data_IF_890592566359
#
_entry.id   IF_890592566359
#
_cell.length_a   1.000
_cell.length_b   1.000
_cell.length_c   1.000
_cell.angle_alpha   90.00
_cell.angle_beta   90.00
_cell.angle_gamma   90.00
#
_symmetry.space_group_name_H-M   'P 1'
#
loop_
_entity.id
_entity.type
_entity.pdbx_description
1 polymer ?
#
# COMPACT_ATOMS: atom_id res chain seq x y z
N UNK A 1 -47.67 16.33 37.00
CA UNK A 1 -47.21 16.52 35.45
C UNK A 1 -45.88 15.47 35.27
N UNK A 2 -46.37 14.18 34.45
CA UNK A 2 -45.53 12.74 34.02
C UNK A 2 -45.14 13.06 32.80
N UNK A 3 -43.40 13.16 32.21
CA UNK A 3 -43.38 12.86 30.83
C UNK A 3 -42.21 11.57 30.96
N UNK A 4 -42.78 10.76 30.55
CA UNK A 4 -41.79 9.57 30.26
C UNK A 4 -40.47 9.73 29.74
N UNK A 5 -39.53 8.43 30.37
CA UNK A 5 -38.41 8.29 30.13
C UNK A 5 -38.84 7.00 29.14
N UNK A 6 -38.47 6.86 27.52
CA UNK A 6 -38.75 5.58 26.94
C UNK A 6 -37.08 4.83 27.18
N UNK A 7 -36.99 3.95 27.58
CA UNK A 7 -36.33 2.42 27.42
C UNK A 7 -36.50 1.93 26.36
N UNK A 8 -35.51 1.90 25.08
CA UNK A 8 -36.39 0.90 24.22
C UNK A 8 -34.37 -0.33 23.97
N UNK A 9 -35.00 -1.41 25.02
CA UNK A 9 -34.16 -2.63 25.07
C UNK A 9 -34.79 -3.44 23.37
N UNK A 10 -33.57 -3.49 22.64
CA UNK A 10 -33.28 -4.03 21.43
C UNK A 10 -32.20 -5.11 21.62
N UNK A 11 -33.27 -6.66 22.36
CA UNK A 11 -32.14 -7.87 21.82
C UNK A 11 -31.99 -8.15 20.65
N UNK A 12 -31.55 -8.31 19.90
CA UNK A 12 -31.28 -8.69 18.66
C UNK A 12 -30.10 -9.86 18.52
N UNK A 13 -30.38 -11.20 18.87
CA UNK A 13 -29.48 -12.74 18.76
C UNK A 13 -29.77 -12.67 17.22
N UNK A 14 -28.88 -12.49 16.63
CA UNK A 14 -28.89 -13.15 14.88
C UNK A 14 -27.53 -13.57 15.04
N UNK A 15 -27.67 -15.27 15.38
CA UNK A 15 -26.78 -16.58 15.09
C UNK A 15 -26.71 -16.67 13.67
N UNK A 16 -25.28 -15.96 13.03
CA UNK A 16 -25.26 -17.06 11.33
C UNK A 16 -24.10 -17.95 11.78
N UNK A 17 -24.85 -19.43 10.83
CA UNK A 17 -24.05 -20.97 10.61
C UNK A 17 -23.38 -20.53 9.66
N UNK A 18 -21.88 -20.82 9.95
CA UNK A 18 -21.14 -20.96 9.50
C UNK A 18 -21.11 -21.57 8.48
N UNK A 19 -21.10 -21.53 7.38
CA UNK A 19 -21.02 -22.84 5.85
C UNK A 19 -20.05 -22.59 5.27
N UNK A 20 -18.79 -23.22 6.02
CA UNK A 20 -17.89 -24.37 4.51
C UNK A 20 -18.05 -24.73 3.65
N UNK A 21 -18.44 -24.02 2.48
CA UNK A 21 -18.31 -24.68 1.40
C UNK A 21 -17.62 -24.50 0.05
N UNK A 22 -16.34 -25.98 0.35
CA UNK A 22 -15.26 -26.04 -0.52
C UNK A 22 -15.73 -25.89 -1.86
N UNK A 23 -15.79 -25.52 -3.30
CA UNK A 23 -15.96 -25.46 -4.20
C UNK A 23 -15.07 -27.01 -4.85
N UNK A 24 -14.66 -27.93 -4.70
CA UNK A 24 -14.13 -28.53 -5.59
C UNK A 24 -14.69 -28.18 -7.17
N UNK A 25 -14.01 -27.92 -8.02
CA UNK A 25 -14.58 -27.71 -9.58
C UNK A 25 -14.28 -29.21 -10.36
N UNK A 26 -15.33 -29.86 -10.71
CA UNK A 26 -15.29 -31.04 -10.81
C UNK A 26 -15.59 -30.34 -12.38
N UNK A 27 -14.10 -31.18 -13.92
CA UNK A 27 -14.39 -31.14 -14.85
C UNK A 27 -15.82 -31.49 -15.77
N UNK A 28 -16.18 -30.57 -16.44
CA UNK A 28 -17.12 -30.99 -17.59
C UNK A 28 -16.72 -30.54 -19.00
N UNK A 29 -16.50 -31.18 -19.61
CA UNK A 29 -16.10 -31.03 -21.06
C UNK A 29 -17.43 -30.69 -21.55
N UNK A 30 -17.41 -29.10 -22.24
CA UNK A 30 -18.56 -28.63 -22.98
C UNK A 30 -18.11 -28.26 -24.32
N UNK A 31 -18.11 -29.21 -25.61
CA UNK A 31 -17.79 -28.85 -26.47
C UNK A 31 -18.47 -28.09 -27.42
N UNK A 32 -18.10 -26.35 -27.83
CA UNK A 32 -18.81 -25.80 -28.78
C UNK A 32 -17.99 -24.60 -29.36
N UNK A 33 -17.64 -24.61 -30.57
CA UNK A 33 -16.55 -24.03 -31.39
C UNK A 33 -17.79 -22.99 -31.72
N UNK A 34 -17.56 -22.00 -31.73
CA UNK A 34 -18.30 -20.78 -33.25
C UNK A 34 -17.02 -20.11 -33.44
N UNK A 35 -16.64 -20.25 -34.89
CA UNK A 35 -16.43 -19.66 -36.46
C UNK A 35 -15.87 -18.16 -36.33
N UNK A 36 -14.72 -18.15 -36.81
CA UNK A 36 -14.31 -17.19 -36.98
C UNK A 36 -14.29 -16.07 -37.75
N UNK A 37 -14.26 -14.81 -37.56
CA UNK A 37 -13.55 -13.55 -38.03
C UNK A 37 -12.72 -12.77 -37.63
N UNK A 38 -11.23 -13.07 -37.96
CA UNK A 38 -10.14 -12.43 -37.99
C UNK A 38 -9.62 -11.55 -39.36
N UNK A 39 -10.51 -10.65 -38.42
CA UNK A 39 -9.66 -9.08 -39.64
C UNK A 39 -8.20 -8.82 -39.34
N UNK A 40 -7.04 -9.33 -40.33
CA UNK A 40 -6.22 -9.01 -40.16
C UNK A 40 -5.89 -7.39 -40.81
N UNK A 41 -5.58 -6.88 -39.90
CA UNK A 41 -4.79 -5.38 -40.24
C UNK A 41 -3.36 -4.99 -39.74
N UNK A 42 -2.76 -5.79 -39.97
CA UNK A 42 -1.12 -5.53 -40.06
C UNK A 42 -0.87 -3.60 -40.33
N UNK A 43 -0.99 -3.30 -38.90
CA UNK A 43 -0.36 -1.52 -39.20
C UNK A 43 1.26 -1.80 -38.68
N UNK A 44 2.07 -1.91 -39.23
CA UNK A 44 3.46 -1.85 -39.52
C UNK A 44 3.97 -0.34 -38.73
N UNK A 45 3.75 -0.27 -37.45
CA UNK A 45 4.71 1.14 -36.82
C UNK A 45 6.60 0.71 -36.24
N UNK A 46 7.19 1.20 -36.86
CA UNK A 46 8.48 1.38 -37.14
C UNK A 46 8.81 1.52 -35.49
N UNK A 47 10.11 0.83 -35.18
CA UNK A 47 10.84 1.11 -33.27
C UNK A 47 10.98 2.20 -33.84
N UNK A 48 10.44 3.27 -32.50
CA UNK A 48 11.04 4.35 -32.47
C UNK A 48 12.23 4.17 -31.50
N UNK A 49 13.48 4.63 -32.07
CA UNK A 49 14.79 4.48 -32.18
C UNK A 49 15.23 5.55 -30.95
N UNK A 50 15.19 5.13 -29.50
CA UNK A 50 15.85 5.83 -28.83
C UNK A 50 17.55 5.43 -28.49
N UNK A 51 18.29 6.67 -29.14
CA UNK A 51 19.70 6.90 -28.46
C UNK A 51 19.68 7.97 -26.78
N UNK A 52 20.47 6.88 -26.43
CA UNK A 52 20.76 7.69 -25.49
C UNK A 52 21.76 8.90 -25.55
N UNK A 53 21.36 10.46 -25.27
CA UNK A 53 22.30 11.35 -24.99
C UNK A 53 22.79 11.17 -23.68
N UNK A 54 23.78 10.29 -23.53
CA UNK A 54 25.23 10.12 -22.06
C UNK A 54 25.39 11.53 -22.20
N UNK A 55 24.69 12.15 -21.40
CA UNK A 55 25.22 13.09 -21.05
C UNK A 55 25.82 12.97 -19.26
N UNK A 56 27.35 12.89 -19.21
CA UNK A 56 27.83 12.25 -17.56
C UNK A 56 28.03 13.82 -17.15
N UNK A 57 26.74 14.30 -16.59
CA UNK A 57 27.61 15.45 -15.47
C UNK A 57 26.97 14.20 -14.30
N UNK A 58 28.19 14.26 -13.64
CA UNK A 58 27.88 14.47 -11.86
C UNK A 58 27.33 14.72 -11.33
N UNK A 59 26.13 14.10 -11.12
CA UNK A 59 24.96 15.07 -10.25
C UNK A 59 25.50 14.30 -8.86
N UNK A 60 25.30 15.31 -8.32
CA UNK A 60 25.91 15.38 -6.62
C UNK A 60 24.35 14.63 -6.01
N UNK A 61 24.53 13.89 -5.91
CA UNK A 61 23.32 12.93 -5.03
C UNK A 61 22.68 13.88 -3.83
N UNK A 62 21.66 14.98 -4.21
CA UNK A 62 20.66 15.40 -3.08
C UNK A 62 19.82 14.54 -2.70
N UNK A 63 20.19 15.01 -1.00
CA UNK A 63 19.28 13.89 -0.41
C UNK A 63 18.08 15.21 0.26
N UNK A 64 16.70 14.13 0.13
CA UNK A 64 15.80 14.94 0.10
C UNK A 64 15.69 14.58 1.82
N UNK A 65 15.64 15.58 2.62
CA UNK A 65 14.84 15.18 4.27
C UNK A 65 13.65 15.67 4.41
N UNK A 66 12.87 15.48 5.46
CA UNK A 66 11.50 15.41 5.47
C UNK A 66 11.77 16.70 6.48
N UNK A 67 10.87 17.86 6.70
CA UNK A 67 10.60 19.01 7.57
C UNK A 67 9.82 18.10 9.40
N UNK A 68 10.81 18.49 10.12
CA UNK A 68 10.06 18.54 11.73
C UNK A 68 8.73 18.90 11.77
N UNK A 69 7.54 18.26 10.93
CA UNK A 69 6.22 18.47 11.14
C UNK A 69 5.67 18.15 12.32
N UNK A 70 4.58 18.23 13.24
CA UNK A 70 4.07 17.53 13.86
C UNK A 70 2.91 16.15 13.59
N UNK A 71 3.20 15.42 13.92
CA UNK A 71 2.53 14.36 13.22
C UNK A 71 1.45 13.98 14.32
N UNK A 72 0.29 14.59 13.29
CA UNK A 72 -1.09 14.09 14.12
C UNK A 72 -1.41 12.64 13.68
N UNK A 73 -2.58 12.00 14.31
CA UNK A 73 -2.70 10.21 14.67
C UNK A 73 -2.77 10.27 13.78
N UNK A 74 -3.34 10.54 12.48
CA UNK A 74 -4.28 10.27 11.07
C UNK A 74 -2.96 10.07 10.28
N UNK A 75 -2.05 11.27 10.71
CA UNK A 75 -0.38 11.05 9.67
C UNK A 75 0.36 9.90 10.72
N UNK A 76 0.47 9.34 11.56
CA UNK A 76 1.10 9.30 12.57
C UNK A 76 2.02 7.83 11.64
N UNK A 77 1.09 6.56 11.00
CA UNK A 77 2.21 5.46 10.04
C UNK A 77 2.71 6.06 8.80
N UNK A 78 2.13 7.00 8.49
CA UNK A 78 2.89 8.19 7.38
C UNK A 78 3.92 8.54 7.73
N UNK A 79 4.41 9.37 8.71
CA UNK A 79 5.36 9.82 9.29
C UNK A 79 6.56 8.83 9.40
N UNK A 80 5.78 7.37 10.35
CA UNK A 80 6.54 6.66 10.46
C UNK A 80 6.95 5.67 9.52
N UNK A 81 6.64 5.47 8.38
CA UNK A 81 7.40 5.05 7.34
C UNK A 81 8.42 5.45 7.15
N UNK A 82 8.72 6.90 7.00
CA UNK A 82 10.37 7.44 7.52
C UNK A 82 11.13 7.35 7.97
N UNK A 83 11.10 5.98 8.87
CA UNK A 83 12.59 5.63 10.11
C UNK A 83 12.45 4.65 9.64
N UNK A 84 13.59 3.51 10.28
CA UNK A 84 13.63 2.65 10.46
C UNK A 84 13.78 2.33 11.84
N UNK A 85 12.91 1.41 12.68
CA UNK A 85 12.84 1.39 13.53
C UNK A 85 13.53 -0.11 14.83
N UNK A 86 14.06 0.52 15.70
CA UNK A 86 14.54 -0.75 16.55
C UNK A 86 14.05 -0.64 17.96
N UNK A 87 13.54 -1.85 18.15
CA UNK A 87 12.92 -2.01 19.64
C UNK A 87 13.87 -1.79 20.44
N UNK A 88 13.68 -0.94 21.37
CA UNK A 88 14.66 -0.42 22.46
C UNK A 88 14.03 -0.48 24.18
N UNK A 89 13.05 -0.52 24.46
CA UNK A 89 12.43 -0.77 25.58
C UNK A 89 10.97 -1.69 25.53
N UNK A 90 10.58 -2.27 26.62
CA UNK A 90 9.22 -2.97 26.98
C UNK A 90 9.22 -2.53 28.39
N UNK A 91 7.98 -2.67 28.23
CA UNK A 91 7.01 -2.37 29.36
C UNK A 91 5.77 -3.02 29.93
N UNK A 92 5.76 -3.58 30.60
CA UNK A 92 4.46 -4.65 30.98
C UNK A 92 3.36 -3.48 31.05
N UNK A 93 2.34 -4.34 31.38
CA UNK A 93 0.95 -3.78 31.72
C UNK A 93 1.10 -2.92 32.92
N UNK A 94 2.14 -3.24 33.53
CA UNK A 94 2.12 -2.18 35.11
C UNK A 94 3.50 -0.96 35.30
N UNK A 95 3.73 -1.08 33.93
CA UNK A 95 4.83 -0.27 33.40
C UNK A 95 6.76 -0.50 34.21
N UNK A 96 6.14 -1.93 34.15
CA UNK A 96 7.42 -2.35 34.60
C UNK A 96 8.55 -2.82 33.52
N UNK A 97 9.66 -2.52 33.51
CA UNK A 97 10.55 -2.75 32.51
C UNK A 97 10.92 -4.71 32.24
N UNK A 98 10.79 -4.96 30.87
CA UNK A 98 11.08 -6.33 30.53
C UNK A 98 12.39 -5.89 30.07
N UNK A 99 13.64 -6.93 30.35
CA UNK A 99 14.63 -7.03 29.97
C UNK A 99 14.10 -7.97 28.64
N UNK A 100 14.47 -7.74 27.35
CA UNK A 100 14.25 -8.53 26.41
C UNK A 100 16.08 -9.19 25.94
N UNK A 101 16.57 -9.87 26.55
CA UNK A 101 17.57 -10.37 25.96
C UNK A 101 17.37 -11.07 24.54
N UNK A 102 17.92 -10.17 23.63
CA UNK A 102 18.21 -10.35 22.22
C UNK A 102 19.30 -10.82 21.45
N UNK A 103 20.21 -12.27 21.03
CA UNK A 103 21.38 -11.75 20.30
C UNK A 103 21.23 -11.44 18.71
N UNK A 104 20.18 -11.17 18.49
CA UNK A 104 19.49 -9.87 17.22
C UNK A 104 18.38 -8.84 17.46
N UNK A 105 18.50 -7.61 16.89
CA UNK A 105 17.79 -6.70 17.49
C UNK A 105 16.18 -7.15 16.67
N UNK A 106 15.52 -6.83 17.37
CA UNK A 106 13.92 -6.26 16.86
C UNK A 106 13.67 -5.01 16.04
N UNK A 107 13.42 -5.29 14.54
CA UNK A 107 13.11 -4.46 13.98
C UNK A 107 11.58 -4.54 13.47
N UNK A 108 11.04 -3.05 13.05
CA UNK A 108 10.01 -2.71 12.34
C UNK A 108 9.59 -2.28 11.12
N UNK A 109 8.80 -2.65 10.22
CA UNK A 109 8.20 -2.04 9.41
C UNK A 109 6.87 -1.89 9.28
N UNK A 110 6.57 -0.30 8.99
CA UNK A 110 4.75 0.00 9.06
C UNK A 110 4.64 0.38 7.46
N UNK A 111 3.60 0.00 7.45
CA UNK A 111 3.21 -0.13 6.27
C UNK A 111 1.55 0.81 7.18
N UNK A 112 0.71 1.11 5.71
CA UNK A 112 -0.91 1.38 5.86
C UNK A 112 -2.02 0.62 6.91
N UNK A 113 -1.84 -0.65 6.59
CA UNK A 113 -2.98 -1.31 6.99
C UNK A 113 -2.25 -2.95 7.78
N UNK A 114 -0.58 -2.56 7.74
CA UNK A 114 0.11 -3.99 9.07
C UNK A 114 1.55 -2.96 9.59
N UNK A 115 1.27 -3.43 10.59
CA UNK A 115 3.15 -3.41 11.29
C UNK A 115 3.70 -4.78 11.09
N UNK A 116 5.03 -4.84 10.62
CA UNK A 116 5.78 -5.97 10.44
C UNK A 116 7.14 -6.42 11.55
N UNK A 117 6.75 -7.08 11.82
CA UNK A 117 8.12 -7.46 13.05
C UNK A 117 9.17 -8.52 12.48
N UNK A 118 10.55 -7.87 12.80
CA UNK A 118 11.72 -8.66 12.23
C UNK A 118 12.68 -9.13 13.66
N UNK A 119 12.59 -10.68 13.66
CA UNK A 119 14.26 -11.07 14.66
C UNK A 119 14.54 -12.07 13.69
N UNK A 120 15.85 -11.46 13.38
CA UNK A 120 16.19 -12.63 12.31
C UNK A 120 16.09 -13.45 11.02
N UNK A 121 15.71 -14.24 11.30
CA UNK A 121 14.82 -15.12 10.27
C UNK A 121 13.41 -15.62 11.06
N UNK A 122 12.88 -14.42 11.73
CA UNK A 122 11.46 -14.46 12.52
C UNK A 122 10.63 -13.69 11.84
N UNK A 123 9.30 -13.71 11.12
CA UNK A 123 8.65 -12.20 10.95
C UNK A 123 7.68 -12.54 11.49
N UNK A 124 6.80 -11.82 12.12
CA UNK A 124 5.74 -11.36 12.90
C UNK A 124 4.77 -10.10 11.10
N UNK A 125 3.68 -10.61 11.26
CA UNK A 125 2.77 -9.16 10.78
C UNK A 125 1.63 -8.83 11.83
N UNK A 126 1.40 -7.60 12.51
CA UNK A 126 0.12 -7.40 12.83
C UNK A 126 -0.82 -6.63 11.40
N UNK A 127 -1.54 -7.52 11.38
CA UNK A 127 -2.73 -6.70 10.42
C UNK A 127 -3.57 -6.01 10.94
N UNK A 128 -4.29 -4.96 10.77
CA UNK A 128 -5.30 -4.20 11.00
C UNK A 128 -6.36 -4.90 10.19
N UNK A 129 -7.53 -5.31 10.86
CA UNK A 129 -8.25 -6.00 10.43
C UNK A 129 -9.80 -5.64 9.86
N UNK A 130 -9.78 -4.05 10.30
CA UNK A 130 -10.83 -3.30 9.83
C UNK A 130 -10.36 -1.84 9.09
N UNK A 131 -11.30 -1.47 8.20
CA UNK A 131 -11.11 -0.17 8.18
C UNK A 131 -10.39 0.76 9.39
N UNK A 132 -9.15 1.47 8.99
CA UNK A 132 -8.62 2.74 8.92
C UNK A 132 -7.26 2.63 9.31
N UNK A 133 -6.48 2.11 10.35
CA UNK A 133 -5.09 2.67 10.53
C UNK A 133 -5.41 3.96 11.32
N UNK A 134 -4.53 4.36 12.87
CA UNK A 134 -4.88 5.68 13.76
C UNK A 134 -6.03 6.74 12.93
N UNK A 135 -7.00 7.12 13.39
CA UNK A 135 -6.88 7.51 14.88
C UNK A 135 -8.02 6.27 15.35
N UNK A 136 -8.61 5.30 14.96
CA UNK A 136 -9.66 3.82 15.72
C UNK A 136 -9.11 2.93 16.35
N UNK A 137 -9.57 2.20 17.32
CA UNK A 137 -9.10 0.91 18.38
C UNK A 137 -8.95 0.30 16.80
N UNK A 138 -7.84 -0.79 16.47
CA UNK A 138 -8.00 -1.45 15.67
C UNK A 138 -8.10 -2.52 16.55
N UNK A 139 -8.92 -3.64 15.79
CA UNK A 139 -8.69 -5.25 15.83
C UNK A 139 -7.68 -5.54 14.73
N UNK A 140 -6.64 -5.78 15.79
CA UNK A 140 -5.23 -6.35 15.00
C UNK A 140 -5.14 -7.98 15.16
N UNK A 141 -4.38 -8.70 14.34
CA UNK A 141 -4.15 -9.53 14.19
C UNK A 141 -2.48 -10.25 14.20
N UNK A 142 -2.09 -10.81 15.01
CA UNK A 142 -0.64 -11.11 14.92
C UNK A 142 -0.48 -12.16 14.13
N UNK A 143 0.07 -12.56 12.90
CA UNK A 143 0.50 -13.34 12.38
C UNK A 143 1.77 -13.65 12.17
N UNK A 144 2.48 -14.82 12.32
CA UNK A 144 3.66 -15.36 11.42
C UNK A 144 3.72 -15.65 10.38
N UNK A 145 4.96 -15.45 9.92
CA UNK A 145 4.90 -15.17 8.16
C UNK A 145 6.16 -15.44 8.02
N UNK A 146 6.10 -17.00 7.07
CA UNK A 146 7.11 -18.14 6.44
C UNK A 146 8.11 -16.41 6.01
N UNK A 147 9.77 -17.07 6.25
CA UNK A 147 11.31 -16.37 6.01
C UNK A 147 11.33 -17.23 4.89
N UNK A 148 12.22 -16.17 3.92
CA UNK A 148 12.99 -17.17 3.15
C UNK A 148 14.55 -17.47 3.24
N UNK A 149 14.33 -17.80 4.42
CA UNK A 149 15.69 -18.20 5.05
C UNK A 149 16.29 -19.48 4.59
N UNK A 150 16.72 -20.01 3.64
CA UNK A 150 17.02 -21.36 3.43
C UNK A 150 17.82 -22.25 4.49
N UNK A 151 17.59 -22.05 5.44
CA UNK A 151 18.46 -22.96 6.94
C UNK A 151 17.13 -22.91 7.80
N UNK A 152 16.07 -22.75 7.69
CA UNK A 152 14.97 -22.88 8.26
C UNK A 152 14.69 -24.62 9.01
N UNK A 153 15.97 -25.47 8.58
CA UNK A 153 15.83 -27.00 8.87
C UNK A 153 15.48 -27.27 10.64
N UNK A 154 15.83 -26.26 11.56
CA UNK A 154 16.38 -26.07 13.23
C UNK A 154 15.76 -25.19 13.60
N UNK A 155 15.13 -24.18 12.92
CA UNK A 155 13.93 -23.24 13.78
C UNK A 155 12.91 -23.33 14.58
N UNK A 156 12.23 -24.97 14.45
CA UNK A 156 10.36 -25.43 14.89
C UNK A 156 11.06 -24.78 16.76
N UNK A 157 10.71 -23.65 16.76
CA UNK A 157 10.79 -23.07 17.78
C UNK A 157 9.50 -22.21 18.36
N UNK A 158 7.90 -22.81 19.05
CA UNK A 158 7.18 -22.12 19.43
C UNK A 158 7.26 -21.12 20.69
N UNK A 159 8.45 -20.41 20.38
CA UNK A 159 8.43 -19.49 21.79
C UNK A 159 9.49 -18.34 21.38
N UNK A 160 9.44 -17.70 20.24
CA UNK A 160 10.24 -16.15 19.48
C UNK A 160 9.89 -15.20 20.59
N UNK A 161 10.89 -14.33 20.86
CA UNK A 161 11.22 -13.37 21.47
C UNK A 161 9.88 -12.24 20.93
N UNK A 162 9.67 -12.12 19.85
CA UNK A 162 8.86 -11.28 19.61
C UNK A 162 7.14 -11.91 20.35
N UNK A 163 6.79 -13.20 19.88
CA UNK A 163 5.18 -13.76 20.46
C UNK A 163 5.27 -13.48 21.90
N UNK A 164 6.36 -13.88 22.77
CA UNK A 164 6.44 -13.51 24.10
C UNK A 164 5.73 -11.57 24.37
N UNK A 165 5.96 -10.80 23.54
CA UNK A 165 5.76 -9.45 23.42
C UNK A 165 4.33 -9.30 23.60
N UNK A 166 3.56 -9.71 22.80
CA UNK A 166 2.04 -10.01 22.69
C UNK A 166 1.30 -11.14 23.90
N UNK A 167 0.17 -10.95 23.81
CA UNK A 167 -0.51 -11.85 24.91
C UNK A 167 -1.03 -13.13 23.95
N UNK A 168 -0.85 -14.06 24.56
CA UNK A 168 -1.32 -15.63 24.04
C UNK A 168 -2.13 -16.18 23.57
N UNK A 169 -3.30 -15.11 23.35
CA UNK A 169 -4.66 -15.62 23.53
C UNK A 169 -4.82 -15.37 21.94
N UNK A 170 -5.50 -16.13 20.97
CA UNK A 170 -5.69 -15.94 19.74
C UNK A 170 -6.62 -14.69 19.32
N UNK A 171 -6.84 -13.77 20.06
CA UNK A 171 -7.72 -12.67 20.08
C UNK A 171 -7.38 -11.46 19.47
N UNK A 172 -8.49 -10.96 18.55
CA UNK A 172 -8.27 -9.76 17.98
C UNK A 172 -6.96 -8.43 19.41
N UNK A 173 -5.89 -7.99 19.01
CA UNK A 173 -5.35 -7.31 19.73
C UNK A 173 -5.91 -5.69 19.52
N UNK A 174 -5.84 -5.12 20.43
CA UNK A 174 -5.59 -3.66 20.42
C UNK A 174 -5.06 -2.37 20.12
N UNK A 175 -4.73 -2.08 19.44
CA UNK A 175 -3.26 -1.26 19.29
C UNK A 175 -3.64 0.09 19.40
N UNK A 176 -2.80 0.40 19.90
CA UNK A 176 -2.70 2.43 20.04
C UNK A 176 -1.22 2.79 19.49
N UNK A 177 -0.50 3.97 18.69
CA UNK A 177 0.30 4.34 17.71
C UNK A 177 0.78 5.56 18.15
N UNK A 178 1.63 5.71 18.71
CA UNK A 178 2.27 6.98 19.55
C UNK A 178 3.58 7.61 18.64
N UNK A 179 3.49 8.50 17.56
CA UNK A 179 5.18 9.28 17.73
C UNK A 179 5.70 10.16 18.63
N UNK A 180 6.20 10.01 19.22
CA UNK A 180 7.14 11.11 20.37
C UNK A 180 8.67 11.70 19.92
N UNK A 181 8.82 12.67 20.26
CA UNK A 181 9.74 13.53 19.95
C UNK A 181 11.14 13.16 21.07
N UNK A 182 12.57 12.80 20.53
CA UNK A 182 13.00 12.32 21.40
C UNK A 182 14.03 13.61 21.82
N UNK A 183 14.38 14.02 23.26
CA UNK A 183 14.16 15.21 23.75
C UNK A 183 16.07 15.34 23.44
N UNK A 184 16.12 16.54 22.50
CA UNK A 184 17.52 16.82 21.50
C UNK A 184 18.86 17.28 22.83
N UNK A 185 19.64 16.29 22.97
CA UNK A 185 20.59 16.56 23.33
C UNK A 185 21.68 16.75 21.99
N UNK A 186 21.77 18.03 21.75
CA UNK A 186 22.98 18.90 21.01
C UNK A 186 22.21 18.58 19.54
N UNK A 187 21.58 19.68 18.72
CA UNK A 187 21.42 19.97 17.50
C UNK A 187 23.13 19.72 17.16
N UNK A 188 23.12 19.38 15.72
CA UNK A 188 24.24 19.59 14.85
C UNK A 188 23.07 18.92 13.56
N UNK A 189 22.49 19.87 13.09
CA UNK A 189 21.93 19.92 11.37
C UNK A 189 21.19 19.27 10.54
N UNK A 190 20.73 17.89 11.59
CA UNK A 190 20.11 17.35 10.55
C UNK A 190 18.48 17.62 10.78
N UNK A 191 18.28 17.23 9.92
CA UNK A 191 16.57 17.91 9.51
C UNK A 191 15.36 16.75 10.08
N UNK A 192 15.87 15.82 10.48
CA UNK A 192 14.82 14.90 10.82
C UNK A 192 15.82 14.04 12.18
N UNK A 193 14.99 15.04 13.32
CA UNK A 193 15.55 14.60 14.87
C UNK A 193 14.54 13.12 14.79
N UNK A 194 15.72 12.23 15.75
CA UNK A 194 15.25 10.74 16.23
C UNK A 194 14.05 11.25 16.77
N UNK A 195 13.18 9.70 16.45
CA UNK A 195 11.94 10.09 16.84
C UNK A 195 11.61 8.11 18.30
N UNK A 196 10.67 8.17 19.06
CA UNK A 196 10.23 7.16 19.52
C UNK A 196 9.02 6.97 18.67
N UNK A 197 8.98 6.11 18.08
CA UNK A 197 7.41 5.14 17.79
C UNK A 197 7.09 4.33 19.22
N UNK A 198 5.88 4.57 19.58
CA UNK A 198 5.45 4.03 20.68
C UNK A 198 3.83 2.98 20.18
N UNK A 199 3.96 1.52 20.61
CA UNK A 199 2.81 0.85 20.39
C UNK A 199 2.40 0.17 21.87
N UNK A 200 0.91 0.87 22.47
CA UNK A 200 0.76 -0.05 23.38
C UNK A 200 -0.54 -0.94 22.90
N UNK A 201 -0.31 -2.08 23.71
CA UNK A 201 -1.37 -2.96 23.27
C UNK A 201 -2.20 -2.89 24.61
N UNK A 202 -2.91 -3.14 24.42
CA UNK A 202 -4.85 -2.79 25.51
C UNK A 202 -4.47 -4.40 25.89
N UNK A 203 -4.63 -3.73 27.67
CA UNK A 203 -4.63 -4.95 28.32
C UNK A 203 -2.78 -5.62 28.58
N UNK A 204 -2.01 -5.07 27.66
CA UNK A 204 -0.46 -5.66 27.30
C UNK A 204 0.41 -4.95 27.78
N UNK A 205 1.65 -5.33 26.66
CA UNK A 205 3.23 -4.58 26.72
C UNK A 205 2.82 -2.95 25.95
N UNK A 206 3.49 -2.56 26.41
CA UNK A 206 3.92 -1.26 25.97
C UNK A 206 5.48 -1.38 25.07
N UNK A 207 5.40 -1.32 23.87
CA UNK A 207 6.86 -1.48 23.61
C UNK A 207 7.43 0.07 22.57
N UNK A 208 8.49 0.05 22.68
CA UNK A 208 9.27 1.54 22.21
C UNK A 208 10.26 1.29 21.36
N UNK A 209 10.59 1.93 20.07
CA UNK A 209 11.04 1.71 19.40
C UNK A 209 11.84 3.29 18.90
N UNK A 210 12.82 3.43 18.38
CA UNK A 210 14.18 4.39 18.53
C UNK A 210 13.92 4.15 16.68
N UNK A 211 14.28 5.82 16.09
CA UNK A 211 13.77 5.76 14.72
C UNK A 211 15.09 6.26 14.33
N UNK A 212 15.67 5.51 13.87
CA UNK A 212 16.59 6.14 12.39
C UNK A 212 16.03 6.81 11.48
N UNK A 213 16.08 8.11 10.93
CA UNK A 213 15.26 8.73 9.74
C UNK A 213 15.79 8.24 8.62
N UNK A 214 15.09 7.46 7.73
CA UNK A 214 15.48 6.93 6.55
C UNK A 214 16.05 8.25 5.39
N UNK A 215 16.99 7.83 4.45
CA UNK A 215 18.24 8.38 3.49
C UNK A 215 17.25 8.24 2.01
N UNK A 216 16.48 9.18 1.29
CA UNK A 216 16.15 8.82 0.20
C UNK A 216 16.78 9.72 -0.79
N UNK A 217 16.90 8.81 -1.73
CA UNK A 217 17.48 9.30 -3.23
C UNK A 217 16.45 10.66 -3.60
N UNK A 218 16.77 11.71 -4.63
CA UNK A 218 15.81 12.99 -4.99
C UNK A 218 14.86 12.18 -6.03
N UNK A 219 13.39 12.17 -5.83
CA UNK A 219 13.33 11.51 -6.91
C UNK A 219 13.41 12.03 -8.49
N UNK A 220 13.37 11.97 -9.29
CA UNK A 220 13.64 12.50 -10.64
C UNK A 220 12.57 12.87 -11.44
N UNK A 221 12.13 13.72 -11.99
CA UNK A 221 10.93 14.16 -12.89
C UNK A 221 9.87 15.18 -12.42
N UNK A 222 8.69 15.01 -12.46
CA UNK A 222 7.32 16.20 -12.00
C UNK A 222 7.33 15.99 -10.91
N UNK A 223 7.18 16.89 -9.78
CA UNK A 223 7.27 16.57 -8.97
C UNK A 223 5.27 15.88 -8.42
N UNK A 224 5.32 14.87 -7.49
CA UNK A 224 3.87 14.34 -6.99
C UNK A 224 3.83 14.35 -5.73
N UNK A 225 2.76 14.91 -5.37
CA UNK A 225 2.26 15.19 -4.34
C UNK A 225 0.77 15.04 -3.92
N UNK A 226 0.36 14.77 -2.79
CA UNK A 226 -1.17 14.27 -2.73
C UNK A 226 -2.44 15.08 -3.50
N UNK A 227 -1.71 16.53 -3.29
CA UNK A 227 -2.85 17.62 -4.07
C UNK A 227 -3.02 16.89 -5.41
N UNK A 228 -1.71 16.75 -6.35
CA UNK A 228 -1.77 16.30 -7.55
C UNK A 228 -2.62 15.02 -7.59
N UNK A 229 -2.02 13.78 -7.22
CA UNK A 229 -2.54 12.55 -7.15
C UNK A 229 -4.46 12.84 -6.68
N UNK A 230 -4.65 13.50 -5.94
CA UNK A 230 -6.01 13.92 -5.53
C UNK A 230 -6.77 14.74 -6.36
N UNK A 231 -6.36 15.81 -7.61
CA UNK A 231 -6.62 16.30 -8.35
C UNK A 231 -7.10 15.36 -9.62
N UNK A 232 -6.74 14.47 -9.86
CA UNK A 232 -7.32 13.45 -11.13
C UNK A 232 -8.04 12.45 -10.51
N UNK A 233 -8.88 12.05 -11.41
CA UNK A 233 -9.15 10.55 -11.77
C UNK A 233 -8.15 9.86 -12.85
N UNK A 234 -7.39 8.68 -12.47
CA UNK A 234 -6.52 7.93 -13.99
C UNK A 234 -7.05 7.28 -14.10
N UNK A 235 -7.12 7.15 -15.67
CA UNK A 235 -7.68 5.65 -16.10
C UNK A 235 -5.80 4.46 -16.34
N UNK A 236 -5.89 3.19 -16.41
CA UNK A 236 -4.84 2.58 -17.05
C UNK A 236 -4.98 2.37 -18.58
N UNK A 237 -4.21 2.96 -18.84
CA UNK A 237 -3.70 2.50 -20.54
C UNK A 237 -2.48 1.01 -20.82
N UNK A 238 -1.36 0.92 -20.39
CA UNK A 238 -0.78 -0.01 -19.63
C UNK A 238 -0.68 -0.57 -18.63
N UNK A 239 -0.81 -1.97 -18.46
CA UNK A 239 -0.27 -2.63 -17.58
C UNK A 239 0.53 -3.74 -18.28
N UNK A 240 1.98 -4.16 -17.74
CA UNK A 240 3.32 -5.09 -18.54
C UNK A 240 3.85 -5.85 -17.02
N UNK A 241 3.89 -7.64 -16.87
CA UNK A 241 4.69 -7.65 -16.58
C UNK A 241 6.35 -7.49 -16.97
N UNK A 242 7.19 -7.06 -16.33
CA UNK A 242 8.61 -7.18 -16.82
C UNK A 242 9.62 -7.86 -16.31
N UNK A 243 10.21 -8.98 -17.03
CA UNK A 243 11.68 -9.59 -16.84
C UNK A 243 12.40 -8.76 -16.66
N UNK A 244 13.86 -9.22 -16.15
CA UNK A 244 14.47 -8.34 -15.88
C UNK A 244 16.36 -9.44 -15.72
N UNK A 245 16.99 -8.66 -16.47
CA UNK A 245 18.19 -9.86 -16.38
C UNK A 245 18.84 -9.59 -14.80
N UNK A 246 20.49 -10.32 -14.94
CA UNK A 246 21.09 -9.94 -13.21
C UNK A 246 21.64 -8.26 -13.14
N UNK A 247 22.21 -7.87 -14.02
CA UNK A 247 22.03 -6.67 -14.13
C UNK A 247 20.56 -5.46 -14.35
N UNK A 248 19.67 -5.66 -13.74
CA UNK A 248 18.69 -4.81 -13.70
C UNK A 248 17.89 -4.44 -14.64
N UNK A 249 18.03 -4.88 -16.20
CA UNK A 249 17.95 -4.55 -17.11
C UNK A 249 16.40 -5.50 -17.89
N UNK A 250 15.31 -4.58 -18.18
CA UNK A 250 14.16 -5.62 -19.07
C UNK A 250 14.45 -6.67 -20.02
N UNK A 251 14.51 -7.25 -20.12
CA UNK A 251 14.65 -8.39 -21.29
C UNK A 251 13.14 -8.52 -22.01
N UNK A 252 12.38 -8.62 -21.13
CA UNK A 252 11.17 -9.04 -22.08
C UNK A 252 9.96 -8.15 -21.51
N UNK A 253 8.63 -7.99 -21.30
CA UNK A 253 7.20 -7.06 -21.45
C UNK A 253 6.37 -7.83 -21.70
N UNK A 254 5.33 -8.27 -20.89
CA UNK A 254 4.29 -9.32 -21.44
C UNK A 254 3.13 -8.34 -20.55
N UNK A 255 2.15 -8.24 -21.84
CA UNK A 255 0.84 -7.52 -21.50
C UNK A 255 0.12 -8.11 -20.26
N UNK A 256 -0.50 -7.56 -19.22
CA UNK A 256 -0.86 -7.51 -18.16
C UNK A 256 -3.01 -8.14 -19.46
N UNK A 257 -2.93 -8.81 -19.64
CA UNK A 257 -4.29 -8.83 -20.82
C UNK A 257 -5.47 -8.93 -20.02
N UNK A 258 -5.64 -9.35 -18.88
CA UNK A 258 -7.20 -9.10 -18.27
C UNK A 258 -7.44 -7.68 -17.92
N UNK A 259 -6.47 -6.62 -18.18
CA UNK A 259 -7.09 -5.82 -17.62
C UNK A 259 -7.94 -4.79 -19.03
N UNK A 260 -7.93 -5.28 -19.92
CA UNK A 260 -8.07 -4.45 -21.49
C UNK A 260 -9.39 -4.85 -21.70
N UNK A 261 -10.74 -4.34 -21.27
CA UNK A 261 -11.70 -4.97 -21.16
C UNK A 261 -12.36 -3.60 -21.46
N UNK A 262 -13.02 -3.35 -22.93
CA UNK A 262 -13.82 -2.12 -22.91
C UNK A 262 -14.92 -1.54 -22.17
N UNK A 263 -15.94 -2.87 -21.74
CA UNK A 263 -16.78 -2.69 -20.86
C UNK A 263 -16.62 -2.48 -18.99
N UNK A 264 -15.18 -2.93 -19.40
CA UNK A 264 -14.85 -3.02 -17.82
C UNK A 264 -13.38 -1.65 -17.08
N UNK A 265 -13.28 -1.00 -17.91
CA UNK A 265 -12.40 0.22 -17.51
C UNK A 265 -11.73 0.06 -16.36
N UNK A 266 -10.46 0.11 -15.92
CA UNK A 266 -9.37 -0.15 -14.93
C UNK A 266 -9.39 1.67 -14.61
N UNK A 267 -9.87 2.38 -13.74
CA UNK A 267 -9.51 3.11 -13.06
C UNK A 267 -8.92 3.04 -11.62
N UNK A 268 -7.65 4.43 -11.34
CA UNK A 268 -7.61 4.69 -10.11
C UNK A 268 -7.74 5.83 -9.70
N UNK A 269 -8.04 5.79 -8.55
CA UNK A 269 -8.50 7.35 -7.16
C UNK A 269 -7.79 7.42 -6.33
N UNK A 270 -7.13 8.83 -6.21
CA UNK A 270 -6.24 8.94 -4.41
C UNK A 270 -7.90 10.06 -4.25
N UNK A 271 -8.03 9.60 -2.59
CA UNK A 271 -8.73 10.47 -2.02
C UNK A 271 -8.21 10.97 -0.32
N UNK A 272 -8.44 12.10 0.00
CA UNK A 272 -8.21 12.08 1.24
C UNK A 272 -9.43 12.47 2.18
N UNK A 273 -9.27 11.57 3.01
CA UNK A 273 -10.63 11.78 4.05
C UNK A 273 -9.77 11.96 5.46
N UNK A 274 -11.10 12.78 6.38
CA UNK A 274 -10.63 13.61 7.75
C UNK A 274 -9.26 12.44 8.76
N UNK A 275 -9.90 11.32 8.18
CA UNK A 275 -8.81 9.67 9.05
C UNK A 275 -8.16 8.99 8.71
N UNK A 276 -8.00 9.29 7.19
CA UNK A 276 -6.56 8.63 6.05
C UNK A 276 -6.58 9.22 4.57
N UNK A 277 -5.82 8.43 4.03
CA UNK A 277 -5.96 8.81 2.66
C UNK A 277 -5.88 7.41 2.31
N UNK A 278 -6.96 7.56 0.90
CA UNK A 278 -7.42 6.11 -0.02
C UNK A 278 -7.05 6.16 -1.45
N UNK A 279 -6.34 5.12 -1.80
CA UNK A 279 -6.10 5.12 -2.88
C UNK A 279 -7.66 3.45 -3.77
N UNK A 280 -7.89 3.92 -4.73
CA UNK A 280 -8.93 2.23 -5.03
C UNK A 280 -8.76 2.49 -6.19
N UNK A 281 -8.90 1.32 -6.75
CA UNK A 281 -8.34 0.64 -8.09
C UNK A 281 -9.95 -0.05 -8.57
N UNK A 282 -10.52 0.37 -9.64
CA UNK A 282 -11.94 0.11 -9.58
C UNK A 282 -11.43 -0.41 -11.08
N UNK A 283 -12.50 -1.60 -11.51
CA UNK A 283 -13.00 -1.71 -13.03
C UNK A 283 -14.40 -1.69 -12.92
N UNK A 284 -15.01 -0.74 -12.71
CA UNK A 284 -16.22 0.18 -12.67
C UNK A 284 -17.50 -1.02 -11.75
N UNK A 285 -16.67 -1.61 -10.86
CA UNK A 285 -17.89 -2.62 -10.03
C UNK A 285 -17.58 -2.39 -8.35
N UNK A 286 -16.36 -2.97 -8.02
CA UNK A 286 -16.05 -2.88 -6.53
C UNK A 286 -14.94 -1.48 -6.57
N UNK A 287 -14.20 -1.57 -5.52
CA UNK A 287 -13.28 -0.55 -5.45
C UNK A 287 -12.42 -1.49 -4.67
N UNK A 288 -10.80 -1.58 -4.83
CA UNK A 288 -9.95 -2.18 -4.66
C UNK A 288 -8.73 -1.35 -4.10
N UNK A 289 -8.16 -2.18 -2.85
CA UNK A 289 -6.84 -0.83 -2.51
C UNK A 289 -7.45 -0.87 -1.26
N UNK A 290 -7.13 0.63 -0.43
CA UNK A 290 -7.17 0.76 1.18
C UNK A 290 -6.35 2.53 1.29
N UNK A 291 -5.93 2.26 2.74
CA UNK A 291 -4.83 3.38 2.99
C UNK A 291 -3.69 3.47 2.25
N UNK A 292 -3.73 4.65 1.50
CA UNK A 292 -2.10 4.55 1.26
C UNK A 292 -1.04 5.46 1.86
N UNK A 293 0.36 5.56 1.69
CA UNK A 293 1.43 6.25 2.09
C UNK A 293 2.00 6.23 0.96
N UNK A 294 2.54 7.94 0.86
CA UNK A 294 3.49 8.42 -0.38
C UNK A 294 4.05 9.33 0.76
N UNK A 295 5.45 8.33 0.00
CA UNK A 295 6.66 8.36 0.85
C UNK A 295 7.48 9.65 -0.34
N UNK A 296 8.80 10.55 0.47
CA UNK A 296 9.46 11.49 0.20
C UNK A 296 10.80 11.40 -1.44
N UNK A 297 10.49 10.00 -1.74
CA UNK A 297 11.21 9.52 -2.91
C UNK A 297 10.04 8.44 -3.90
N UNK A 298 8.37 9.27 -3.60
CA UNK A 298 7.68 8.55 -4.37
C UNK A 298 7.54 7.74 -4.45
N UNK A 299 7.93 6.58 -3.43
CA UNK A 299 7.08 4.80 -2.80
C UNK A 299 5.83 5.05 -2.48
N UNK A 300 5.22 4.95 -3.41
CA UNK A 300 3.99 4.51 -3.13
C UNK A 300 3.10 3.54 -2.24
N UNK A 301 2.69 3.14 -0.99
CA UNK A 301 2.36 1.81 -0.31
C UNK A 301 0.95 1.72 -0.06
N UNK A 302 0.18 0.80 -0.47
CA UNK A 302 -1.09 0.78 -0.50
C UNK A 302 -1.22 -0.21 0.28
N UNK A 303 -2.26 0.39 1.61
CA UNK A 303 -3.09 -0.90 2.60
C UNK A 303 -3.91 -1.90 1.92
N UNK A 304 -4.74 -2.45 2.52
CA UNK A 304 -5.84 -3.64 2.10
C UNK A 304 -6.78 -2.98 3.08
N UNK A 305 -8.20 -2.41 2.45
CA UNK A 305 -9.58 -2.05 2.76
C UNK A 305 -10.54 -3.25 2.42
N UNK A 306 -11.34 -2.85 3.11
CA UNK A 306 -12.67 -3.83 2.92
C UNK A 306 -13.10 -3.38 1.56
N UNK A 307 -13.84 -4.56 0.73
CA UNK A 307 -14.10 -4.07 -0.28
C UNK A 307 -15.54 -4.67 -0.69
N UNK A 308 -16.40 -4.25 -1.35
CA UNK A 308 -17.58 -4.63 -1.78
C UNK A 308 -18.03 -6.08 -2.40
N UNK A 309 -18.06 -6.99 -2.04
CA UNK A 309 -18.20 -8.35 -2.86
C UNK A 309 -19.67 -8.37 -3.59
N UNK A 310 -19.98 -7.31 -4.41
CA UNK A 310 -21.13 -7.41 -5.66
C UNK A 310 -20.53 -8.30 -6.90
N UNK A 311 -21.16 -8.66 -7.60
CA UNK A 311 -20.82 -9.78 -8.85
C UNK A 311 -21.16 -8.51 -9.60
N UNK A 312 -20.01 -9.07 -10.56
CA UNK A 312 -19.31 -7.99 -11.63
C UNK A 312 -19.59 -9.05 -13.17
N UNK A 313 -20.24 -9.96 -12.45
CA UNK A 313 -19.87 -11.28 -14.14
C UNK A 313 -18.31 -11.98 -14.03
N UNK A 314 -18.26 -12.46 -14.35
CA UNK A 314 -16.95 -13.59 -14.90
C UNK A 314 -15.66 -12.94 -15.26
N UNK A 315 -15.87 -11.79 -16.26
CA UNK A 315 -14.91 -11.02 -16.63
C UNK A 315 -14.52 -9.99 -15.51
N UNK A 316 -15.61 -9.19 -15.17
CA UNK A 316 -15.13 -7.93 -14.03
C UNK A 316 -14.47 -8.55 -12.98
N UNK A 317 -15.28 -9.95 -12.17
CA UNK A 317 -14.94 -10.46 -11.12
C UNK A 317 -13.64 -11.03 -11.06
N UNK A 318 -13.10 -11.44 -12.56
CA UNK A 318 -11.30 -11.80 -12.50
C UNK A 318 -10.77 -10.44 -12.82
N UNK A 319 -10.45 -9.38 -13.30
CA UNK A 319 -10.44 -8.66 -13.34
C UNK A 319 -10.00 -7.97 -12.14
N UNK A 320 -11.21 -7.63 -11.48
CA UNK A 320 -11.08 -7.33 -9.84
C UNK A 320 -9.98 -8.45 -8.71
N UNK A 321 -10.47 -9.56 -9.07
CA UNK A 321 -9.58 -10.63 -8.21
C UNK A 321 -7.62 -10.34 -8.75
N UNK A 322 -7.33 -10.20 -10.15
CA UNK A 322 -6.26 -9.29 -10.44
C UNK A 322 -5.28 -8.42 -10.16
N UNK A 323 -6.59 -7.32 -9.71
CA UNK A 323 -6.28 -6.08 -9.03
C UNK A 323 -5.97 -6.49 -7.69
N UNK A 324 -6.63 -7.09 -7.22
CA UNK A 324 -6.68 -7.37 -5.70
C UNK A 324 -5.37 -7.89 -5.67
N UNK A 325 -4.88 -8.66 -5.90
CA UNK A 325 -3.53 -9.51 -6.06
C UNK A 325 -2.38 -8.42 -5.84
N UNK A 326 -2.29 -8.12 -6.98
CA UNK A 326 -1.14 -6.56 -7.66
C UNK A 326 -0.96 -5.66 -6.30
N UNK A 327 -2.16 -4.87 -5.90
CA UNK A 327 -2.34 -3.98 -5.21
C UNK A 327 -2.11 -3.92 -3.57
N UNK A 328 -2.92 -4.97 -3.42
CA UNK A 328 -3.33 -5.11 -1.79
C UNK A 328 -2.17 -5.43 -0.88
N UNK A 329 -1.62 -4.95 0.08
CA UNK A 329 -0.31 -4.66 0.73
C UNK A 329 0.72 -4.66 -0.18
N UNK A 330 0.62 -3.20 -0.79
CA UNK A 330 1.52 -3.10 -2.27
C UNK A 330 2.51 -2.25 -2.04
N UNK A 331 3.88 -2.62 -2.65
CA UNK A 331 4.95 -1.45 -2.58
C UNK A 331 5.13 -0.83 -4.46
N UNK A 332 5.17 0.34 -4.43
CA UNK A 332 5.66 0.75 -5.92
C UNK A 332 6.08 2.24 -5.68
N UNK A 333 6.93 2.66 -6.85
CA UNK A 333 7.61 3.70 -7.25
C UNK A 333 6.88 4.39 -8.27
N UNK A 334 6.60 5.64 -7.75
CA UNK A 334 5.68 6.57 -8.94
C UNK A 334 6.33 7.37 -9.60
N UNK A 335 6.14 7.82 -11.03
CA UNK A 335 6.67 8.51 -11.66
C UNK A 335 6.01 9.16 -12.73
N UNK A 336 5.97 10.90 -12.78
CA UNK A 336 4.97 11.27 -13.55
C UNK A 336 6.00 12.37 -15.12
N UNK A 337 5.21 11.83 -15.83
CA UNK A 337 5.65 12.48 -17.08
C UNK A 337 4.46 13.45 -17.71
N UNK A 338 4.55 14.44 -18.57
CA UNK A 338 3.71 14.72 -19.30
C UNK A 338 3.34 14.00 -20.61
N UNK A 339 2.19 14.29 -21.02
CA UNK A 339 1.93 13.38 -22.24
C UNK A 339 2.47 13.95 -23.60
N UNK A 340 2.92 13.92 -24.19
CA UNK A 340 3.14 14.64 -25.47
C UNK A 340 1.95 15.26 -26.41
N UNK A 341 2.60 16.66 -26.42
CA UNK A 341 1.29 17.32 -26.56
C UNK A 341 0.83 17.07 -28.40
N UNK A 342 -0.47 16.46 -28.19
CA UNK A 342 -0.84 16.65 -29.44
C UNK A 342 -1.11 18.01 -29.91
N UNK A 343 -0.84 18.32 -31.05
CA UNK A 343 -0.90 19.63 -31.90
C UNK A 343 -2.45 19.88 -31.69
N UNK A 344 -3.18 20.57 -30.86
CA UNK A 344 -4.37 21.41 -30.65
C UNK A 344 -5.06 21.81 -31.68
N UNK A 345 -5.68 21.89 -32.95
CA UNK A 345 -6.28 22.83 -33.24
C UNK A 345 -7.39 23.58 -32.48
N UNK A 346 -6.86 25.16 -33.10
CA UNK A 346 -7.44 26.41 -31.83
C UNK A 346 -8.83 26.40 -32.35
N UNK A 347 -9.77 25.15 -31.60
CA UNK A 347 -11.23 25.55 -32.43
C UNK A 347 -11.66 24.64 -31.33
N UNK A 348 -11.78 25.44 -29.33
CA UNK A 348 -13.11 25.18 -28.84
C UNK A 348 -12.78 25.94 -27.18
N UNK A 349 -13.47 26.84 -27.50
CA UNK A 349 -13.41 27.47 -26.18
C UNK A 349 -13.80 26.24 -24.67
N UNK A 350 -13.32 26.89 -23.47
CA UNK A 350 -13.93 26.55 -22.19
C UNK A 350 -13.61 25.09 -22.21
N UNK A 351 -12.47 24.44 -22.41
CA UNK A 351 -12.00 23.57 -21.59
C UNK A 351 -10.71 24.14 -20.41
N UNK A 352 -10.46 24.13 -19.58
CA UNK A 352 -9.59 24.50 -18.78
C UNK A 352 -8.07 23.57 -19.11
N UNK A 353 -7.17 24.07 -19.04
CA UNK A 353 -5.69 24.01 -19.59
C UNK A 353 -4.96 22.69 -19.19
N UNK A 354 -5.70 22.00 -18.27
CA UNK A 354 -4.99 20.94 -17.36
C UNK A 354 -3.96 20.60 -18.52
N UNK A 355 -3.18 20.58 -17.39
CA UNK A 355 -1.80 19.57 -18.41
C UNK A 355 -2.06 17.59 -18.31
N UNK A 356 -2.11 17.77 -19.04
CA UNK A 356 -1.70 15.51 -19.66
C UNK A 356 -0.77 15.37 -18.89
N UNK A 357 -1.20 14.22 -18.13
CA UNK A 357 -0.25 13.50 -17.41
C UNK A 357 -0.23 11.74 -17.77
N UNK A 358 0.96 11.47 -17.55
CA UNK A 358 1.16 10.00 -17.51
C UNK A 358 1.75 9.78 -16.30
N UNK A 359 0.86 9.02 -15.43
CA UNK A 359 1.85 8.32 -13.70
C UNK A 359 2.19 6.66 -14.26
N UNK A 360 3.71 6.75 -14.15
CA UNK A 360 3.78 5.65 -14.46
C UNK A 360 4.02 5.05 -12.50
N UNK A 361 3.62 3.62 -12.64
CA UNK A 361 3.37 2.76 -11.11
C UNK A 361 4.63 1.82 -11.86
N UNK A 362 5.61 1.79 -11.23
CA UNK A 362 6.41 0.07 -10.75
C UNK A 362 6.19 -0.14 -9.64
N UNK A 363 5.95 -1.50 -9.25
CA UNK A 363 5.36 -2.52 -8.46
C UNK A 363 6.95 -3.12 -7.94
N UNK A 364 7.06 -3.37 -6.86
CA UNK A 364 8.03 -4.15 -6.22
C UNK A 364 8.55 -5.85 -7.25
N UNK A 365 6.71 -6.05 -7.31
CA UNK A 365 6.89 -7.01 -7.89
C UNK A 365 6.95 -7.91 -9.72
N UNK A 366 8.08 -6.93 -9.99
CA UNK A 366 7.96 -6.38 -11.18
C UNK A 366 7.15 -6.09 -12.38
N UNK A 367 5.58 -5.82 -12.31
CA UNK A 367 4.88 -5.13 -12.72
C UNK A 367 5.04 -3.48 -12.99
N UNK A 368 4.55 -2.94 -14.20
CA UNK A 368 4.60 -1.34 -14.82
C UNK A 368 2.84 -1.47 -15.41
N UNK A 369 2.67 -0.05 -14.26
CA UNK A 369 1.12 0.14 -14.68
C UNK A 369 1.37 2.00 -15.31
N UNK A 370 0.88 1.90 -16.38
CA UNK A 370 0.87 3.46 -16.85
C UNK A 370 -0.67 4.08 -16.91
N UNK A 371 -1.38 5.36 -16.25
CA UNK A 371 -2.24 5.78 -15.78
C UNK A 371 -2.37 6.94 -16.30
N UNK A 372 -3.47 7.48 -17.21
CA UNK A 372 -3.57 8.89 -17.58
C UNK A 372 -4.18 9.73 -16.84
N UNK A 373 -4.16 10.62 -16.64
CA UNK A 373 -4.75 11.51 -15.89
C UNK A 373 -6.34 11.97 -16.54
N UNK A 374 -7.67 11.96 -15.99
CA UNK A 374 -8.60 12.40 -16.67
C UNK A 374 -8.98 13.62 -15.66
N UNK A 375 -9.87 14.26 -15.95
CA UNK A 375 -10.74 15.34 -15.47
C UNK A 375 -11.74 15.32 -14.50
N UNK A 376 -11.59 15.09 -12.91
CA UNK A 376 -12.69 14.25 -12.23
C UNK A 376 -13.91 15.14 -12.27
N UNK A 377 -15.01 14.39 -13.33
CA UNK A 377 -16.05 14.28 -13.27
C UNK A 377 -16.87 15.02 -12.04
N UNK A 378 -17.02 16.27 -11.98
CA UNK A 378 -18.03 16.71 -10.47
C UNK A 378 -19.19 16.11 -11.03
N UNK A 379 -19.76 15.14 -9.85
CA UNK A 379 -21.20 14.80 -9.58
C UNK A 379 -22.27 15.73 -9.47
#
# INVERSE_FOLDING_TARGET
MTLNRLTLSLLLAISFPAALIGCQSNIAKDNSIPTNSMMTGFSTSTPISYQPIIKTEKLEEKIVVVADETANEVTTLQWASNYHWQLTQVEDKKSNAININTDAPITLEVAPSSLSLFQGCQHFAIRFVWMSAPPFEYGSELRERSSTCESATENKVSNTNIKKLFPNDNNIIKLDVELLPVAKIKLVNTQMASKNLVIKIENGNTLTFDGTPRTFKEPTGIPIDKALLEHYDWRLVSAVHNTFNDKGQVISRESIGHFYHPEFPVSLKFRGYDDSQYAFFSSSCNDIGGPYILMKDYTLLVGSGPQTLMGCGVTGNRIEGELAKLISNSQSTLSLSLQPSQSISPTADDQTDMPRYNLLQTMETAETLVWQNEVKKIP
#
